data_IF_776396724163
#
_entry.id   IF_776396724163
#
_cell.length_a   1.000
_cell.length_b   1.000
_cell.length_c   1.000
_cell.angle_alpha   90.00
_cell.angle_beta   90.00
_cell.angle_gamma   90.00
#
_symmetry.space_group_name_H-M   'P 1'
#
loop_
_entity.id
_entity.type
_entity.pdbx_description
1 polymer ?
#
# COMPACT_ATOMS: atom_id res chain seq x y z
N UNK A 1 -44.86 -50.90 23.96
CA UNK A 1 -43.60 -51.91 23.23
C UNK A 1 -42.84 -51.26 23.01
N UNK A 2 -41.19 -51.28 22.72
CA UNK A 2 -40.30 -50.42 22.54
C UNK A 2 -39.66 -51.12 21.30
N UNK A 3 -40.01 -50.61 20.04
CA UNK A 3 -39.40 -51.28 18.79
C UNK A 3 -37.40 -51.21 18.83
N UNK A 4 -36.99 -52.10 19.44
CA UNK A 4 -35.29 -51.80 19.02
C UNK A 4 -35.08 -52.00 17.70
N UNK A 5 -34.69 -50.95 17.56
CA UNK A 5 -33.93 -50.83 16.29
C UNK A 5 -31.86 -51.71 16.20
N UNK A 6 -32.48 -52.42 15.01
CA UNK A 6 -30.87 -53.30 14.97
C UNK A 6 -30.14 -52.09 14.77
N UNK A 7 -29.14 -52.07 15.37
CA UNK A 7 -28.33 -50.91 14.84
C UNK A 7 -27.26 -52.06 13.84
N UNK A 8 -27.38 -51.14 11.93
CA UNK A 8 -26.41 -51.44 10.77
C UNK A 8 -25.01 -51.22 11.68
N UNK A 9 -24.04 -51.87 11.54
CA UNK A 9 -22.42 -51.59 11.55
C UNK A 9 -21.87 -50.82 10.39
N UNK A 10 -21.36 -50.30 10.87
CA UNK A 10 -20.06 -49.45 9.68
C UNK A 10 -19.36 -49.93 9.02
N UNK A 11 -19.21 -50.02 7.73
CA UNK A 11 -18.38 -50.95 7.08
C UNK A 11 -17.04 -50.24 6.94
N UNK A 12 -16.16 -51.09 6.76
CA UNK A 12 -14.18 -50.40 7.24
C UNK A 12 -14.73 -49.05 5.82
N UNK A 13 -14.95 -50.04 4.83
CA UNK A 13 -14.97 -49.03 3.62
C UNK A 13 -15.35 -47.62 3.87
N UNK A 14 -16.70 -47.24 4.63
CA UNK A 14 -17.91 -46.26 4.36
C UNK A 14 -16.73 -45.25 5.46
N UNK A 15 -15.60 -46.14 6.42
CA UNK A 15 -14.87 -45.09 7.29
C UNK A 15 -13.84 -44.44 5.85
N UNK A 16 -13.53 -45.38 5.71
CA UNK A 16 -12.36 -45.31 4.68
C UNK A 16 -12.43 -44.10 3.50
N UNK A 17 -14.27 -44.37 2.70
CA UNK A 17 -14.28 -42.96 1.75
C UNK A 17 -14.68 -41.67 3.16
N UNK A 18 -14.94 -41.81 3.92
CA UNK A 18 -15.64 -40.62 4.48
C UNK A 18 -14.41 -39.84 4.92
N UNK A 19 -13.15 -40.83 4.89
CA UNK A 19 -11.97 -39.79 5.71
C UNK A 19 -11.22 -39.17 4.42
N UNK A 20 -11.07 -40.32 3.29
CA UNK A 20 -10.94 -39.36 2.00
C UNK A 20 -11.47 -37.97 1.84
N UNK A 21 -13.12 -38.14 1.56
CA UNK A 21 -13.65 -37.03 1.53
C UNK A 21 -12.88 -36.07 1.99
N UNK A 22 -13.59 -36.30 3.69
CA UNK A 22 -12.84 -35.05 4.81
C UNK A 22 -11.53 -34.42 4.24
N UNK A 23 -10.45 -36.07 4.04
CA UNK A 23 -9.05 -35.10 3.68
C UNK A 23 -9.09 -33.97 2.42
N UNK A 24 -9.97 -34.07 1.19
CA UNK A 24 -9.94 -33.52 0.25
C UNK A 24 -11.15 -32.33 0.54
N UNK A 25 -11.62 -32.06 1.30
CA UNK A 25 -12.15 -31.17 2.02
C UNK A 25 -11.23 -30.13 2.82
N UNK A 26 -10.59 -30.79 3.85
CA UNK A 26 -9.92 -30.01 4.57
C UNK A 26 -8.43 -29.05 3.43
N UNK A 27 -8.34 -29.95 2.69
CA UNK A 27 -7.15 -29.57 1.52
C UNK A 27 -7.74 -28.28 0.64
N UNK A 28 -9.05 -28.21 0.34
CA UNK A 28 -9.56 -27.18 -0.28
C UNK A 28 -9.73 -26.10 0.51
N UNK A 29 -10.03 -26.34 2.29
CA UNK A 29 -9.69 -25.16 3.20
C UNK A 29 -9.01 -24.76 3.43
N UNK A 30 -7.88 -25.46 3.44
CA UNK A 30 -6.73 -25.02 3.58
C UNK A 30 -5.76 -23.45 2.55
N UNK A 31 -6.28 -24.20 1.05
CA UNK A 31 -5.70 -23.01 -0.09
C UNK A 31 -6.69 -21.64 0.08
N UNK A 32 -8.25 -22.03 0.49
CA UNK A 32 -8.83 -21.08 0.55
C UNK A 32 -8.69 -20.38 1.56
N UNK A 33 -7.99 -20.59 2.73
CA UNK A 33 -7.20 -19.95 4.03
C UNK A 33 -5.91 -19.14 3.75
N UNK A 34 -5.10 -19.88 2.84
CA UNK A 34 -3.90 -19.01 2.30
C UNK A 34 -4.32 -17.93 1.20
N UNK A 35 -4.91 -17.96 0.29
CA UNK A 35 -5.51 -17.06 -0.62
C UNK A 35 -6.04 -15.55 0.24
N UNK A 36 -7.13 -16.24 1.23
CA UNK A 36 -7.71 -14.97 1.94
C UNK A 36 -6.46 -14.90 3.09
N UNK A 37 -5.78 -15.18 3.37
CA UNK A 37 -4.13 -14.36 4.32
C UNK A 37 -3.75 -13.44 3.12
N UNK A 38 -3.24 -14.15 1.79
CA UNK A 38 -2.80 -13.37 0.76
C UNK A 38 -3.51 -11.78 0.27
N UNK A 39 -4.75 -11.80 0.12
CA UNK A 39 -5.73 -10.70 0.03
C UNK A 39 -5.40 -9.98 1.12
N UNK A 40 -5.72 -10.17 2.30
CA UNK A 40 -5.84 -9.44 3.49
C UNK A 40 -4.65 -8.57 3.25
N UNK A 41 -3.43 -9.50 3.34
CA UNK A 41 -2.07 -8.85 3.73
C UNK A 41 -2.21 -7.60 2.48
N UNK A 42 -2.42 -7.99 0.64
CA UNK A 42 -2.42 -6.81 -0.12
C UNK A 42 -3.50 -5.82 0.16
N UNK A 43 -4.47 -6.00 0.83
CA UNK A 43 -5.90 -5.19 1.15
C UNK A 43 -5.25 -4.43 2.29
N UNK A 44 -4.03 -4.52 3.03
CA UNK A 44 -3.46 -3.90 3.96
C UNK A 44 -2.83 -2.63 3.77
N UNK A 45 -1.71 -3.69 2.73
CA UNK A 45 -0.42 -2.19 2.46
C UNK A 45 -1.77 -1.89 1.54
N UNK A 46 -2.44 -1.59 0.74
CA UNK A 46 -3.06 -0.22 -0.09
C UNK A 46 -3.91 0.13 1.41
N UNK A 47 -4.18 -0.37 2.10
CA UNK A 47 -4.96 0.93 3.42
C UNK A 47 -3.82 1.59 3.99
N UNK A 48 -2.67 1.06 4.11
CA UNK A 48 -1.67 1.95 4.82
C UNK A 48 -0.50 2.98 3.34
N UNK A 49 -0.90 2.45 2.53
CA UNK A 49 -0.31 3.22 1.01
C UNK A 49 -1.53 4.72 1.35
N UNK A 50 -2.35 4.22 1.14
CA UNK A 50 -3.79 4.95 1.29
C UNK A 50 -3.52 5.93 2.52
N UNK A 51 -3.51 6.10 3.71
CA UNK A 51 -2.98 6.39 4.72
C UNK A 51 -1.78 7.62 4.95
N UNK A 52 -1.09 6.97 4.36
CA UNK A 52 0.34 7.83 3.75
C UNK A 52 0.25 9.34 2.88
N UNK A 53 -0.61 8.63 2.05
CA UNK A 53 -0.81 9.66 0.68
C UNK A 53 -1.69 10.75 1.39
N UNK A 54 -3.00 10.10 2.22
CA UNK A 54 -3.59 11.54 2.79
C UNK A 54 -3.00 12.23 3.87
N UNK A 55 -1.90 11.58 4.67
CA UNK A 55 -0.84 12.40 5.75
C UNK A 55 -0.02 13.08 4.69
N UNK A 56 0.08 12.85 3.95
CA UNK A 56 1.13 13.97 2.56
C UNK A 56 0.18 15.37 2.32
N UNK A 57 -0.99 14.79 1.72
CA UNK A 57 -1.78 15.72 1.45
C UNK A 57 -2.25 16.99 2.09
N UNK A 58 -2.68 16.34 3.98
CA UNK A 58 -2.51 17.06 4.72
C UNK A 58 -1.56 18.08 5.25
N UNK A 59 -0.31 17.23 5.27
CA UNK A 59 0.85 18.71 5.27
C UNK A 59 0.84 19.56 4.67
N UNK A 60 0.79 19.01 3.19
CA UNK A 60 1.13 20.18 1.80
C UNK A 60 -0.25 20.98 2.58
N UNK A 61 -1.95 20.92 2.48
CA UNK A 61 -2.48 22.12 3.03
C UNK A 61 -2.14 22.71 4.03
N UNK A 62 -1.56 22.18 5.02
CA UNK A 62 -0.77 23.08 6.54
C UNK A 62 0.52 24.23 5.80
N UNK A 63 0.92 23.34 4.77
CA UNK A 63 1.93 24.48 4.08
C UNK A 63 1.56 24.83 2.55
N UNK A 64 0.41 24.99 2.35
CA UNK A 64 0.08 25.58 1.02
C UNK A 64 0.95 26.69 0.21
N UNK A 65 2.02 27.50 1.06
CA UNK A 65 3.15 28.25 0.30
C UNK A 65 3.79 27.72 -0.80
N UNK A 66 4.65 26.60 0.61
CA UNK A 66 5.54 26.10 -0.12
C UNK A 66 5.29 24.85 -0.80
N UNK A 67 4.27 24.56 -0.58
CA UNK A 67 2.91 23.33 -1.93
C UNK A 67 3.12 23.77 -3.48
N UNK A 68 2.33 25.04 -3.51
CA UNK A 68 2.50 25.84 -4.75
C UNK A 68 3.79 26.56 -5.03
N UNK A 69 5.10 26.76 -4.37
CA UNK A 69 6.24 26.95 -4.97
C UNK A 69 6.95 25.43 -5.43
N UNK A 70 6.27 24.52 -5.04
CA UNK A 70 7.20 23.37 -5.69
C UNK A 70 7.85 22.76 -4.72
N UNK A 71 7.84 23.31 -3.50
CA UNK A 71 9.12 22.44 -2.32
C UNK A 71 8.77 21.44 -1.70
N UNK A 72 8.19 20.39 -2.06
CA UNK A 72 7.28 19.35 -1.91
C UNK A 72 7.89 18.53 -2.65
N UNK A 73 8.93 18.87 -3.11
CA UNK A 73 9.90 17.90 -4.39
C UNK A 73 10.62 16.57 -3.50
N UNK A 74 10.28 15.21 -3.75
CA UNK A 74 11.10 14.10 -3.19
C UNK A 74 12.56 14.05 -3.74
N UNK A 75 12.74 14.47 -4.64
CA UNK A 75 14.17 14.69 -5.06
C UNK A 75 15.14 15.82 -4.31
N UNK A 76 14.37 16.79 -3.74
CA UNK A 76 15.53 17.72 -2.89
C UNK A 76 14.86 17.54 -1.27
N UNK A 77 14.05 16.15 -0.99
CA UNK A 77 13.74 16.24 0.24
C UNK A 77 14.97 16.02 1.22
N UNK A 78 14.95 16.69 2.07
CA UNK A 78 16.30 16.45 3.43
C UNK A 78 15.85 16.58 4.98
N UNK A 79 16.31 16.49 5.58
CA UNK A 79 16.63 16.07 7.11
C UNK A 79 16.63 17.74 7.62
N UNK A 80 15.40 17.97 8.36
CA UNK A 80 16.05 19.98 8.54
C UNK A 80 16.06 19.82 10.23
N UNK A 81 16.87 19.53 10.87
CA UNK A 81 16.46 19.50 12.47
C UNK A 81 16.54 20.88 13.15
N UNK A 82 16.45 22.06 12.07
CA UNK A 82 15.98 23.20 13.19
C UNK A 82 14.71 23.41 12.56
N UNK A 83 13.73 22.62 12.16
CA UNK A 83 12.32 22.50 12.01
C UNK A 83 11.88 21.99 13.56
N UNK A 84 12.89 21.14 13.84
CA UNK A 84 12.07 20.10 15.20
C UNK A 84 12.70 20.66 16.90
N UNK A 85 13.02 22.09 16.34
CA UNK A 85 13.37 23.13 17.36
C UNK A 85 12.65 24.27 18.32
N UNK A 86 12.23 24.63 18.73
CA UNK A 86 11.66 25.60 19.24
C UNK A 86 11.35 27.23 18.45
N UNK A 87 12.31 27.39 17.53
CA UNK A 87 12.76 28.54 16.72
C UNK A 87 11.64 28.36 15.22
N UNK A 88 11.97 26.88 15.40
CA UNK A 88 11.59 26.40 14.05
C UNK A 88 12.21 27.23 12.61
N UNK A 89 11.65 26.78 11.15
CA UNK A 89 12.36 26.65 10.12
C UNK A 89 11.51 27.87 9.03
N UNK A 90 12.09 27.66 8.22
CA UNK A 90 11.50 28.43 7.01
C UNK A 90 10.36 27.68 6.15
N UNK A 91 9.38 28.11 5.58
CA UNK A 91 8.65 27.31 5.02
C UNK A 91 8.96 25.92 3.96
N UNK A 92 9.76 26.39 3.24
CA UNK A 92 10.72 25.44 2.49
C UNK A 92 11.63 24.48 3.06
N UNK A 93 12.33 24.61 4.08
CA UNK A 93 12.71 23.92 5.22
C UNK A 93 11.88 22.82 5.72
N UNK A 94 10.63 23.31 6.50
CA UNK A 94 9.30 22.33 6.33
C UNK A 94 9.14 21.79 5.42
N UNK A 95 8.92 22.06 4.37
CA UNK A 95 8.71 21.39 3.54
C UNK A 95 9.36 19.99 3.03
N UNK A 96 10.82 20.62 2.98
CA UNK A 96 11.80 19.27 2.65
C UNK A 96 11.99 18.45 3.79
N UNK A 97 11.97 18.54 5.23
CA UNK A 97 11.84 18.00 6.10
C UNK A 97 10.56 16.75 5.95
N UNK A 98 9.40 17.17 6.23
CA UNK A 98 8.25 16.60 6.06
C UNK A 98 8.16 15.72 5.13
N UNK A 99 9.16 15.92 3.67
CA UNK A 99 8.80 15.38 2.64
C UNK A 99 9.83 13.90 3.05
N UNK A 100 11.33 14.39 3.91
CA UNK A 100 11.92 13.85 4.13
C UNK A 100 11.25 12.40 4.82
N UNK A 101 10.39 12.63 5.92
CA UNK A 101 10.09 11.88 6.98
C UNK A 101 8.86 10.90 6.19
N UNK A 102 8.02 11.68 5.42
CA UNK A 102 6.78 11.09 4.76
C UNK A 102 8.02 9.52 3.43
N UNK A 103 9.09 10.06 3.01
CA UNK A 103 9.52 9.12 2.31
C UNK A 103 9.99 7.78 3.43
N UNK A 104 10.62 8.17 4.53
CA UNK A 104 11.20 7.04 5.04
C UNK A 104 9.70 6.71 6.31
N UNK A 105 9.15 7.05 6.49
CA UNK A 105 7.57 6.36 6.62
C UNK A 105 7.22 5.72 5.31
N UNK A 106 6.89 5.82 4.39
CA UNK A 106 6.62 5.31 3.22
C UNK A 106 7.63 3.74 2.79
N UNK A 107 8.46 3.81 2.92
CA UNK A 107 9.80 2.94 2.72
C UNK A 107 9.61 1.97 4.05
N UNK A 108 9.36 2.22 4.83
CA UNK A 108 9.39 1.78 6.50
C UNK A 108 7.83 0.58 6.13
N UNK A 109 6.73 1.20 6.11
CA UNK A 109 5.56 0.75 5.95
C UNK A 109 5.35 -0.57 4.99
N UNK A 110 5.73 0.05 3.82
CA UNK A 110 5.53 -1.04 1.98
C UNK A 110 6.69 -1.28 1.61
N UNK A 111 6.96 -2.80 1.73
CA UNK A 111 7.58 -3.55 1.33
C UNK A 111 8.35 -2.72 -0.17
N UNK A 112 9.45 -2.33 -0.28
CA UNK A 112 10.05 -1.39 -1.11
C UNK A 112 9.21 -0.50 -1.39
N UNK A 113 8.73 0.73 -0.83
CA UNK A 113 7.88 1.58 -0.72
C UNK A 113 8.59 3.02 -1.45
N UNK A 114 8.08 2.98 -2.17
CA UNK A 114 8.35 4.88 -3.04
C UNK A 114 7.01 5.66 -3.34
N UNK A 115 7.55 6.73 -3.15
CA UNK A 115 6.67 7.56 -3.19
C UNK A 115 7.10 9.61 -3.73
N UNK A 116 6.18 9.41 -4.51
CA UNK A 116 6.35 10.65 -5.61
C UNK A 116 4.92 12.10 -5.12
N UNK A 117 5.45 13.02 -5.59
CA UNK A 117 4.04 14.56 -5.04
C UNK A 117 4.30 14.97 -6.57
N UNK A 118 3.79 15.60 -7.30
CA UNK A 118 3.45 16.51 -8.46
C UNK A 118 2.10 16.92 -8.93
N UNK A 119 1.66 18.08 -9.71
CA UNK A 119 0.83 18.62 -10.38
C UNK A 119 1.05 17.28 -11.48
N UNK A 120 -0.30 16.90 -11.54
CA UNK A 120 -0.91 15.52 -12.41
C UNK A 120 -2.50 15.77 -13.18
N UNK A 121 -2.32 15.54 -14.33
CA UNK A 121 -3.78 15.45 -14.86
C UNK A 121 -4.28 13.73 -15.57
N UNK A 122 -2.97 13.33 -14.86
CA UNK A 122 -2.86 11.78 -15.43
C UNK A 122 -2.53 10.64 -14.45
N UNK A 123 -3.29 11.02 -12.77
CA UNK A 123 -2.50 10.51 -11.96
C UNK A 123 -2.40 9.44 -11.84
N UNK A 124 -3.00 8.50 -12.50
CA UNK A 124 -2.69 6.56 -12.38
C UNK A 124 -1.41 5.99 -13.34
N UNK A 125 -0.77 7.03 -13.94
CA UNK A 125 0.37 6.56 -14.72
C UNK A 125 1.46 6.42 -14.39
N UNK A 126 2.76 6.69 -14.51
CA UNK A 126 4.09 6.24 -13.95
C UNK A 126 4.52 4.93 -14.13
N UNK A 127 5.78 4.60 -13.53
CA UNK A 127 6.38 2.81 -13.26
C UNK A 127 7.42 3.45 -11.90
N UNK A 128 7.26 4.28 -11.58
CA UNK A 128 8.35 4.97 -10.24
C UNK A 128 8.73 5.81 -10.09
N UNK A 129 9.58 6.40 -9.07
CA UNK A 129 9.62 7.90 -8.87
C UNK A 129 11.01 8.19 -9.73
N UNK A 130 11.85 7.10 -10.71
CA UNK A 130 12.47 7.39 -11.83
C UNK A 130 11.78 7.82 -13.24
N UNK A 131 10.50 7.60 -13.00
CA UNK A 131 9.38 8.00 -14.47
C UNK A 131 8.12 8.17 -13.58
N UNK A 132 8.16 9.45 -12.72
CA UNK A 132 6.76 9.05 -12.47
C UNK A 132 5.71 9.96 -13.08
N UNK A 133 5.87 10.26 -14.84
CA UNK A 133 5.09 10.58 -15.35
C UNK A 133 4.46 12.20 -15.16
N UNK A 134 5.15 12.67 -14.13
CA UNK A 134 4.36 14.04 -13.53
C UNK A 134 4.00 15.20 -14.84
N UNK A 135 3.22 15.33 -15.54
CA UNK A 135 2.59 16.25 -16.49
C UNK A 135 2.61 17.70 -16.46
N UNK A 136 2.75 17.88 -15.04
CA UNK A 136 2.51 19.41 -14.85
C UNK A 136 1.03 20.31 -15.22
N UNK A 137 0.07 19.52 -15.27
CA UNK A 137 -0.98 20.17 -16.54
C UNK A 137 -2.06 20.19 -15.58
N UNK A 138 -3.40 21.22 -15.10
CA UNK A 138 -3.90 21.08 -14.39
C UNK A 138 -3.59 22.02 -12.76
N UNK A 139 -4.67 21.57 -11.97
CA UNK A 139 -4.74 22.65 -10.80
C UNK A 139 -4.38 21.16 -9.64
N UNK A 140 -4.57 20.06 -9.11
CA UNK A 140 -4.80 18.98 -8.91
C UNK A 140 -2.91 18.32 -8.65
N UNK A 141 -2.86 18.58 -7.22
CA UNK A 141 -1.91 17.77 -6.70
C UNK A 141 -2.19 15.95 -7.52
N UNK A 142 -1.41 15.15 -7.39
CA UNK A 142 -1.45 13.92 -6.85
C UNK A 142 -0.11 13.58 -6.16
N UNK A 143 -0.41 12.31 -5.08
CA UNK A 143 0.22 12.08 -3.86
C UNK A 143 0.59 10.62 -5.06
N UNK A 144 1.52 9.71 -5.72
CA UNK A 144 1.59 8.89 -6.00
C UNK A 144 2.80 7.37 -5.50
N UNK A 145 2.20 6.37 -5.03
CA UNK A 145 2.85 5.62 -3.88
C UNK A 145 2.53 4.23 -5.13
N UNK A 146 4.10 3.58 -5.17
CA UNK A 146 4.60 2.19 -5.31
C UNK A 146 5.37 1.12 -4.16
N UNK A 147 4.93 -0.56 -4.63
CA UNK A 147 5.43 -0.79 -3.43
C UNK A 147 5.06 -2.67 -4.14
N UNK A 148 5.97 -2.98 -3.99
CA UNK A 148 5.98 -5.26 -3.75
C UNK A 148 5.23 -5.23 -3.23
N UNK A 149 3.99 -5.77 -4.01
CA UNK A 149 3.21 -6.63 -3.05
C UNK A 149 3.30 -7.97 -2.92
N UNK A 150 3.65 -8.76 -3.84
CA UNK A 150 4.41 -10.39 -3.77
C UNK A 150 5.94 -10.23 -3.27
N UNK A 151 6.67 -9.28 -2.87
CA UNK A 151 7.82 -9.73 -2.24
C UNK A 151 8.79 -10.49 -3.44
N UNK A 152 8.67 -10.13 -4.68
CA UNK A 152 9.77 -10.84 -5.20
C UNK A 152 11.10 -10.19 -5.30
N UNK A 153 11.34 -9.19 -4.69
CA UNK A 153 12.22 -8.36 -5.13
C UNK A 153 12.39 -7.56 -6.23
N UNK A 154 11.71 -7.10 -7.15
CA UNK A 154 11.51 -6.53 -8.43
C UNK A 154 10.60 -5.37 -8.80
N UNK A 155 11.56 -4.03 -8.25
CA UNK A 155 10.57 -3.11 -8.21
C UNK A 155 11.17 -2.90 -9.84
N UNK A 156 11.03 -3.01 -10.82
CA UNK A 156 11.53 -3.02 -12.46
C UNK A 156 10.18 -2.57 -13.02
N UNK A 157 10.50 -0.91 -13.85
CA UNK A 157 9.48 -0.02 -14.58
C UNK A 157 8.95 -0.79 -15.73
N UNK A 158 9.10 -1.87 -16.03
CA UNK A 158 8.61 -2.94 -17.16
C UNK A 158 8.02 -3.94 -15.96
N UNK A 159 8.00 -4.31 -14.83
CA UNK A 159 7.35 -5.44 -13.76
C UNK A 159 6.20 -5.62 -14.12
N UNK A 160 5.19 -6.55 -14.61
CA UNK A 160 3.41 -6.71 -13.85
C UNK A 160 3.24 -6.12 -12.85
N UNK A 161 4.24 -6.64 -11.86
CA UNK A 161 3.84 -6.65 -9.94
C UNK A 161 3.83 -4.80 -9.34
N UNK A 162 4.05 -4.27 -9.58
CA UNK A 162 4.25 -3.22 -9.11
C UNK A 162 2.69 -2.28 -8.65
N UNK A 163 2.62 -2.68 -7.84
CA UNK A 163 1.19 -2.22 -6.96
C UNK A 163 1.02 -0.26 -6.84
N UNK A 164 0.20 0.31 -7.19
CA UNK A 164 0.01 1.82 -7.26
C UNK A 164 -1.10 2.47 -6.82
N UNK A 165 -0.74 3.21 -5.85
CA UNK A 165 -1.74 4.39 -5.75
C UNK A 165 -1.58 5.37 -6.18
N UNK A 166 -2.36 6.12 -6.64
CA UNK A 166 -2.78 7.94 -6.84
C UNK A 166 -3.89 8.04 -6.44
N UNK A 167 -3.58 9.35 -5.19
CA UNK A 167 -4.93 10.21 -4.78
C UNK A 167 -4.76 11.69 -5.54
N UNK A 168 -5.80 12.07 -6.12
CA UNK A 168 -5.64 13.24 -6.14
C UNK A 168 -5.89 14.91 -5.39
N UNK A 169 -5.47 15.78 -4.66
CA UNK A 169 -6.39 17.20 -4.43
C UNK A 169 -6.04 18.21 -4.77
N UNK A 170 -6.36 19.13 -4.29
CA UNK A 170 -6.49 20.10 -4.08
C UNK A 170 -6.03 21.28 -3.19
N UNK A 171 -5.51 22.14 -3.19
CA UNK A 171 -4.62 23.28 -1.84
C UNK A 171 -5.87 24.57 -1.89
#
# INVERSE_FOLDING_TARGET
MILRRRQQGVSLIEVLVSTLILAIGLVGVAGLQAFALKNNQSAEMRSQASALAYDLADRMRGNVAAANAGMYNPATASEQSSCRTLTGCAMGEMAQDEMQRWIDNVEDALPMGEGWVCIDSTPNDGAGPGNPQCDGNGTRFAVKIWWDDDRDGEISVEAPNIERLAITFQL
#
